data_IF_442429945021
#
_entry.id   IF_442429945021
#
_cell.length_a   1.000
_cell.length_b   1.000
_cell.length_c   1.000
_cell.angle_alpha   90.00
_cell.angle_beta   90.00
_cell.angle_gamma   90.00
#
_symmetry.space_group_name_H-M   'P 1'
#
loop_
_entity.id
_entity.type
_entity.pdbx_description
1 polymer ?
#
# COMPACT_ATOMS: atom_id res chain seq x y z
N UNK A 1 -19.31 3.18 -15.35
CA UNK A 1 -18.20 2.45 -14.92
C UNK A 1 -17.57 1.88 -13.50
N UNK A 2 -17.69 0.87 -13.18
CA UNK A 2 -17.57 0.44 -12.06
C UNK A 2 -15.66 0.56 -11.50
N UNK A 3 -15.75 0.97 -10.94
CA UNK A 3 -13.86 0.89 -10.09
C UNK A 3 -13.98 -0.16 -9.41
N UNK A 4 -12.63 -0.91 -9.33
CA UNK A 4 -12.07 -1.98 -8.27
C UNK A 4 -11.56 -0.86 -7.21
N UNK A 5 -11.71 -1.51 -5.92
CA UNK A 5 -11.07 -1.26 -4.80
C UNK A 5 -10.14 -2.35 -4.15
N UNK A 6 -9.38 -1.90 -3.52
CA UNK A 6 -8.55 -2.92 -3.00
C UNK A 6 -8.36 -2.39 -1.55
N UNK A 7 -8.10 -3.74 -0.90
CA UNK A 7 -7.51 -3.40 0.39
C UNK A 7 -6.10 -3.75 0.27
N UNK A 8 -5.38 -2.70 1.44
CA UNK A 8 -4.15 -2.71 1.74
C UNK A 8 -3.74 -2.45 3.09
N UNK A 9 -2.69 -3.61 3.36
CA UNK A 9 -2.33 -4.16 4.96
C UNK A 9 -0.96 -3.14 5.42
N UNK A 10 -0.47 -2.70 6.06
CA UNK A 10 0.48 -2.22 6.54
C UNK A 10 1.42 -3.97 7.48
N UNK A 11 2.00 -4.07 7.13
CA UNK A 11 2.08 -5.93 7.86
C UNK A 11 4.06 -5.88 8.21
N UNK A 12 4.22 -4.80 7.64
CA UNK A 12 5.87 -4.70 8.17
C UNK A 12 5.94 -3.07 8.50
N UNK A 13 7.17 -2.82 9.45
CA UNK A 13 7.19 -1.25 9.72
C UNK A 13 8.20 -0.39 8.62
N UNK A 14 7.87 0.27 8.28
CA UNK A 14 8.88 1.43 7.34
C UNK A 14 10.06 1.91 8.23
N UNK A 15 10.21 2.06 9.27
CA UNK A 15 11.03 2.55 9.67
C UNK A 15 12.45 1.53 9.23
N UNK A 16 13.52 2.48 8.82
CA UNK A 16 14.42 2.24 8.25
C UNK A 16 14.92 1.84 7.27
N UNK A 17 13.46 1.45 6.52
CA UNK A 17 13.47 1.26 5.01
C UNK A 17 13.95 2.25 4.21
N UNK A 18 13.87 2.64 3.03
CA UNK A 18 14.45 3.56 1.57
C UNK A 18 13.15 4.80 2.01
N UNK A 19 14.08 5.84 1.77
CA UNK A 19 12.73 6.88 1.76
C UNK A 19 11.62 6.73 0.60
N UNK A 20 12.19 6.23 -0.64
CA UNK A 20 11.47 6.08 -1.66
C UNK A 20 10.13 5.31 -0.94
N UNK A 21 10.56 4.34 -0.20
CA UNK A 21 9.62 3.35 0.16
C UNK A 21 8.90 3.38 1.52
N UNK A 22 9.03 4.39 1.93
CA UNK A 22 8.17 5.24 2.61
C UNK A 22 7.43 6.27 2.28
N UNK A 23 7.74 6.66 1.33
CA UNK A 23 7.01 7.62 0.27
C UNK A 23 5.69 6.86 -0.27
N UNK A 24 6.04 5.78 -0.53
CA UNK A 24 5.13 4.53 -1.18
C UNK A 24 4.04 4.57 -0.40
N UNK A 25 4.32 4.01 1.07
CA UNK A 25 3.78 3.44 1.63
C UNK A 25 2.59 4.49 2.41
N UNK A 26 3.32 5.88 2.59
CA UNK A 26 2.36 6.65 2.73
C UNK A 26 1.71 7.27 1.91
N UNK A 27 1.86 7.05 0.43
CA UNK A 27 1.05 7.75 -0.69
C UNK A 27 -0.78 6.52 -0.49
N UNK A 28 -0.21 4.99 0.07
CA UNK A 28 -1.28 4.37 0.15
C UNK A 28 -2.09 4.83 1.40
N UNK A 29 -1.60 5.96 2.26
CA UNK A 29 -2.48 6.34 3.55
C UNK A 29 -2.05 4.90 4.35
N UNK A 30 -1.11 4.44 4.42
CA UNK A 30 -0.75 3.34 5.68
C UNK A 30 0.32 4.23 6.24
N UNK A 31 -0.21 4.07 7.88
CA UNK A 31 0.69 4.71 8.50
C UNK A 31 1.35 4.43 9.84
N UNK A 32 0.89 2.37 9.95
CA UNK A 32 1.85 1.88 10.93
C UNK A 32 0.96 0.49 10.67
N UNK A 33 1.53 -0.60 11.05
CA UNK A 33 1.29 -1.87 10.94
C UNK A 33 -0.16 -2.01 11.72
N UNK A 34 -0.75 -2.89 10.61
CA UNK A 34 -1.78 -3.49 10.76
C UNK A 34 -2.85 -2.49 10.30
N UNK A 35 -2.52 -1.35 9.55
CA UNK A 35 -3.17 -0.34 9.52
C UNK A 35 -3.94 -0.45 7.97
N UNK A 36 -4.92 -0.63 7.99
CA UNK A 36 -5.86 -1.11 6.24
C UNK A 36 -6.53 -0.08 5.65
N UNK A 37 -6.38 0.44 4.61
CA UNK A 37 -7.00 1.27 4.11
C UNK A 37 -7.86 0.26 2.72
N UNK A 38 -8.35 1.14 2.27
CA UNK A 38 -9.12 0.66 1.06
C UNK A 38 -8.80 2.21 -0.25
N UNK A 39 -8.21 1.35 -1.34
CA UNK A 39 -7.60 2.42 -2.14
C UNK A 39 -8.39 1.37 -3.81
N UNK A 40 -8.21 2.96 -4.37
CA UNK A 40 -8.47 2.54 -6.15
C UNK A 40 -7.87 1.63 -6.42
N UNK A 41 -8.35 0.65 -7.28
CA UNK A 41 -7.16 -0.37 -8.03
C UNK A 41 -7.19 0.71 -9.26
N UNK A 42 -5.87 1.24 -9.37
CA UNK A 42 -5.16 2.00 -10.23
C UNK A 42 -3.89 1.61 -10.64
N UNK A 43 -3.16 2.09 -11.93
CA UNK A 43 -2.05 1.90 -12.42
C UNK A 43 -1.09 2.55 -11.15
N UNK A 44 -1.42 3.57 -10.69
CA UNK A 44 -0.54 4.43 -9.89
C UNK A 44 -0.55 3.65 -8.72
N UNK A 45 -1.50 3.06 -7.97
CA UNK A 45 -1.70 2.44 -6.78
C UNK A 45 -0.86 1.42 -7.02
N UNK A 46 -1.23 0.23 -7.76
CA UNK A 46 -0.25 -0.91 -8.22
C UNK A 46 1.58 -0.57 -8.04
N UNK A 47 1.21 0.28 -9.26
CA UNK A 47 3.31 0.65 -9.28
C UNK A 47 3.17 0.84 -7.55
N UNK A 48 2.65 1.88 -6.85
CA UNK A 48 3.63 2.19 -5.73
C UNK A 48 3.39 0.46 -4.51
N UNK A 49 2.59 -0.48 -4.84
CA UNK A 49 2.35 -1.44 -4.15
C UNK A 49 3.14 -2.51 -4.78
N UNK A 50 3.80 -2.55 -5.83
CA UNK A 50 4.70 -3.07 -6.44
C UNK A 50 5.80 -2.75 -6.25
N UNK A 51 6.20 -2.03 -5.58
CA UNK A 51 7.78 -1.33 -5.30
C UNK A 51 7.81 -1.82 -3.64
N UNK A 52 6.51 -2.02 -2.08
CA UNK A 52 6.94 -2.07 -1.50
C UNK A 52 6.39 -3.52 -1.06
N UNK A 53 6.01 -4.55 -2.30
CA UNK A 53 5.36 -5.96 -1.93
C UNK A 53 5.77 -6.65 -0.51
N UNK A 54 6.99 -6.44 0.06
CA UNK A 54 7.23 -7.01 1.45
C UNK A 54 6.75 -6.40 2.56
N UNK A 55 6.09 -5.41 2.54
CA UNK A 55 5.84 -4.10 3.42
C UNK A 55 4.33 -4.56 3.49
N UNK A 56 3.54 -4.48 2.20
CA UNK A 56 2.10 -4.76 2.49
C UNK A 56 1.51 -6.16 1.85
N UNK A 57 0.23 -5.90 2.05
CA UNK A 57 -0.35 -7.18 1.87
C UNK A 57 -1.90 -6.47 1.11
N UNK A 58 -2.00 -6.86 0.14
CA UNK A 58 -3.28 -6.67 -0.63
C UNK A 58 -4.61 -7.35 -0.94
N UNK A 59 -5.70 -7.46 -0.61
CA UNK A 59 -7.18 -7.83 -0.01
C UNK A 59 -7.73 -7.31 -1.32
N UNK A 60 -8.82 -8.20 -1.35
CA UNK A 60 -10.00 -7.56 -2.02
C UNK A 60 -10.01 -8.02 -3.57
N UNK A 61 -9.30 -8.91 -3.69
CA UNK A 61 -9.13 -9.43 -5.27
C UNK A 61 -10.02 -10.39 -5.39
#
# INVERSE_FOLDING_TARGET
MSQSKIRVTLKRSVAGRLKSHQACVRGLGLRRIGHTVEVEDTPSVRGMINKVPYLVRVEGE
#
